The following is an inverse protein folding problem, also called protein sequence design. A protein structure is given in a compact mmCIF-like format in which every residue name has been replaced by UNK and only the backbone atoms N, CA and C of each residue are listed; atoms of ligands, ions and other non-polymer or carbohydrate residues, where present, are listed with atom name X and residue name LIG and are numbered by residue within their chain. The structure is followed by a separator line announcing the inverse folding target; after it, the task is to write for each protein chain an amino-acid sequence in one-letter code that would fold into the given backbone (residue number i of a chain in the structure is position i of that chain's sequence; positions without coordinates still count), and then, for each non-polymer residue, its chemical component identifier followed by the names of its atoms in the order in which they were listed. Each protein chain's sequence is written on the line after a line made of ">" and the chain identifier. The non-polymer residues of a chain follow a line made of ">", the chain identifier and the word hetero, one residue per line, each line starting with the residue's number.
data_IF_178383191615
#
_entry.id   IF_178383191615
#
_cell.length_a   1.000
_cell.length_b   1.000
_cell.length_c   1.000
_cell.angle_alpha   90.00
_cell.angle_beta   90.00
_cell.angle_gamma   90.00
#
_symmetry.space_group_name_H-M   'P 1'
#
loop_
_entity.id
_entity.type
_entity.pdbx_description
1 polymer ?
#
# COMPACT_ATOMS: atom_id res chain seq x y z
N UNK A 1 6.36 29.02 -1.27
CA UNK A 1 5.68 28.10 -1.94
C UNK A 1 4.50 27.98 -1.73
N UNK A 2 3.65 27.24 -2.34
CA UNK A 2 2.70 26.35 -1.97
C UNK A 2 3.38 24.63 -2.09
N UNK A 3 2.79 23.94 -1.02
CA UNK A 3 3.37 22.83 -0.66
C UNK A 3 2.39 21.65 -1.38
N UNK A 4 2.14 20.67 -1.91
CA UNK A 4 1.28 19.65 -2.65
C UNK A 4 0.39 18.83 -0.97
N UNK A 5 -0.51 19.62 -1.17
CA UNK A 5 -1.18 18.90 -0.14
C UNK A 5 -1.50 17.09 -0.16
N UNK A 6 -0.79 16.22 0.43
CA UNK A 6 -1.47 14.91 0.37
C UNK A 6 -2.68 14.62 0.85
N UNK A 7 -3.45 13.73 0.69
CA UNK A 7 -4.41 13.19 1.03
C UNK A 7 -4.18 12.05 2.24
N UNK A 8 -4.71 11.70 3.61
CA UNK A 8 -4.65 11.72 4.84
C UNK A 8 -3.82 10.15 4.42
N UNK A 9 -4.59 9.04 3.66
CA UNK A 9 -3.52 7.94 3.12
C UNK A 9 -2.22 7.95 2.29
N UNK A 10 -2.24 9.09 1.10
CA UNK A 10 -0.54 9.22 0.97
C UNK A 10 0.33 10.23 2.07
N UNK A 11 -0.08 10.87 3.00
CA UNK A 11 0.31 11.52 4.11
C UNK A 11 0.76 10.25 5.09
N UNK A 12 -0.06 9.39 4.93
CA UNK A 12 0.46 8.34 6.15
C UNK A 12 1.94 7.56 5.77
N UNK A 13 1.10 6.98 4.07
CA UNK A 13 3.11 6.84 3.64
C UNK A 13 3.67 7.18 3.31
N UNK A 14 3.88 8.33 3.23
CA UNK A 14 4.94 9.24 2.96
C UNK A 14 6.01 9.56 4.45
N UNK A 15 4.90 9.40 5.34
CA UNK A 15 5.44 8.84 7.03
C UNK A 15 5.97 8.23 7.23
N UNK A 16 6.13 7.63 6.11
CA UNK A 16 6.52 5.54 6.48
C UNK A 16 8.08 5.71 5.94
N UNK A 17 8.66 6.60 4.66
CA UNK A 17 9.66 6.43 3.78
C UNK A 17 10.83 6.55 4.71
N UNK A 18 11.83 6.04 4.53
CA UNK A 18 13.27 6.46 5.25
C UNK A 18 14.06 7.70 4.79
N UNK A 19 14.82 8.14 5.35
CA UNK A 19 15.33 9.25 5.02
C UNK A 19 16.66 9.07 4.04
N UNK A 20 16.86 9.60 3.12
CA UNK A 20 17.96 9.47 2.83
C UNK A 20 18.53 8.13 1.56
N UNK A 21 17.25 7.40 0.91
CA UNK A 21 17.08 6.68 0.52
C UNK A 21 16.61 7.23 -1.03
N UNK A 22 17.13 5.96 -1.46
CA UNK A 22 16.53 5.84 -3.15
C UNK A 22 15.01 5.92 -2.89
N UNK A 23 14.30 6.44 -3.30
CA UNK A 23 13.09 6.11 -3.50
C UNK A 23 12.01 6.35 -4.78
N UNK A 24 11.26 5.07 -4.61
CA UNK A 24 10.33 5.48 -6.10
C UNK A 24 9.01 5.21 -5.86
N UNK A 25 8.34 6.07 -6.64
CA UNK A 25 6.89 5.90 -6.01
C UNK A 25 6.16 5.32 -7.84
N UNK A 26 5.63 4.25 -7.58
CA UNK A 26 4.73 3.71 -8.51
C UNK A 26 3.42 3.74 -8.56
N UNK A 27 2.62 4.01 -9.94
CA UNK A 27 1.70 4.44 -10.33
C UNK A 27 1.06 5.91 -9.68
N UNK A 28 2.59 6.95 -10.12
CA UNK A 28 2.45 8.47 -9.16
C UNK A 28 1.32 9.01 -9.66
N UNK A 29 0.84 8.91 -10.80
CA UNK A 29 -0.45 9.63 -11.22
C UNK A 29 0.47 11.60 -11.87
N UNK A 30 0.01 12.26 -10.44
CA UNK A 30 0.36 13.41 -10.66
C UNK A 30 1.45 13.88 -9.89
N UNK A 31 3.01 12.58 -9.29
CA UNK A 31 3.48 12.88 -8.47
C UNK A 31 3.96 14.54 -7.07
N UNK A 32 2.81 14.20 -6.78
CA UNK A 32 2.22 14.80 -5.55
C UNK A 32 2.96 14.63 -4.34
N UNK A 33 3.14 13.25 -4.83
CA UNK A 33 3.93 12.10 -2.99
C UNK A 33 5.21 12.94 -3.33
N UNK A 34 6.25 12.34 -4.57
CA UNK A 34 7.25 12.76 -4.23
C UNK A 34 7.46 14.01 -4.50
N UNK A 35 6.56 15.33 -4.92
CA UNK A 35 7.48 16.68 -4.76
C UNK A 35 7.11 16.89 -3.29
N UNK A 36 5.99 16.45 -2.70
CA UNK A 36 5.99 16.60 -0.82
C UNK A 36 7.19 15.85 -0.60
N UNK A 37 7.98 14.63 -0.63
CA UNK A 37 9.15 14.32 -0.31
C UNK A 37 10.23 15.01 -0.18
N UNK A 38 10.28 15.62 -2.11
CA UNK A 38 11.79 16.90 -2.30
C UNK A 38 11.42 17.83 -1.03
N UNK A 39 10.24 18.42 -0.89
CA UNK A 39 10.30 19.96 -0.49
C UNK A 39 10.72 18.95 1.13
N UNK A 40 9.93 18.04 2.02
CA UNK A 40 10.37 17.64 2.88
C UNK A 40 12.08 17.49 2.97
N UNK A 41 13.25 17.61 2.23
CA UNK A 41 14.33 16.82 2.46
C UNK A 41 14.92 15.83 1.50
N UNK A 42 14.07 14.69 0.77
CA UNK A 42 14.29 13.77 0.07
C UNK A 42 14.81 14.37 -1.43
N UNK A 43 16.10 13.74 -1.85
CA UNK A 43 16.77 14.43 -3.11
C UNK A 43 16.76 13.25 -4.12
N UNK A 44 16.98 11.60 -3.81
CA UNK A 44 17.06 10.79 -4.80
C UNK A 44 15.21 10.13 -5.26
N UNK A 45 14.35 10.82 -6.11
CA UNK A 45 13.10 10.45 -6.30
C UNK A 45 12.66 9.96 -7.75
N UNK A 46 12.24 8.60 -7.77
CA UNK A 46 11.64 8.40 -8.82
C UNK A 46 10.21 8.41 -8.90
N UNK A 47 9.57 8.72 -10.02
CA UNK A 47 8.07 8.88 -9.83
C UNK A 47 7.68 7.51 -11.35
N UNK A 48 7.24 6.91 -11.22
CA UNK A 48 7.01 5.94 -12.31
C UNK A 48 5.62 5.71 -12.56
N UNK A 49 4.82 5.74 -13.56
CA UNK A 49 3.76 5.15 -14.37
C UNK A 49 3.76 4.14 -15.27
N UNK A 50 2.52 3.67 -15.75
CA UNK A 50 2.90 3.08 -17.25
C UNK A 50 2.23 3.58 -18.24
N UNK A 51 1.43 4.73 -17.94
CA UNK A 51 0.74 5.38 -18.97
C UNK A 51 1.52 6.71 -19.50
N UNK A 52 2.27 7.28 -19.91
CA UNK A 52 2.83 8.73 -20.56
C UNK A 52 1.20 10.27 -19.74
N UNK A 53 0.32 9.79 -20.22
CA UNK A 53 -0.55 10.74 -19.72
C UNK A 53 -0.08 11.25 -18.03
N UNK A 54 -0.54 10.17 -17.38
CA UNK A 54 -0.02 10.76 -15.90
C UNK A 54 1.54 11.77 -16.13
N UNK A 55 2.53 11.12 -16.42
CA UNK A 55 3.88 11.34 -16.09
C UNK A 55 3.94 12.65 -17.44
N UNK A 56 3.48 13.29 -17.44
CA UNK A 56 3.23 14.59 -18.45
C UNK A 56 2.66 15.62 -17.18
N UNK A 57 1.51 15.03 -16.64
CA UNK A 57 0.78 15.75 -15.74
C UNK A 57 1.53 15.82 -14.48
N UNK A 58 2.66 14.74 -13.77
CA UNK A 58 3.48 14.85 -13.14
C UNK A 58 4.85 16.04 -13.19
N UNK A 59 4.90 15.87 -14.57
CA UNK A 59 6.08 16.98 -14.97
C UNK A 59 5.44 18.15 -14.78
N UNK A 60 4.55 18.56 -14.94
CA UNK A 60 3.87 20.11 -14.58
C UNK A 60 3.97 20.14 -13.41
N UNK A 61 3.40 19.19 -12.78
CA UNK A 61 3.59 19.37 -10.94
C UNK A 61 4.67 19.57 -10.78
N UNK A 62 5.62 18.93 -11.04
CA UNK A 62 7.16 18.47 -10.32
C UNK A 62 7.78 20.43 -10.93
N UNK A 63 7.27 20.77 -12.09
CA UNK A 63 8.05 22.48 -12.35
C UNK A 63 7.24 23.35 -11.45
N UNK A 64 5.71 23.32 -11.21
CA UNK A 64 5.08 23.62 -10.31
C UNK A 64 5.56 23.95 -9.01
N UNK A 65 5.47 22.98 -8.34
CA UNK A 65 6.08 23.23 -6.96
C UNK A 65 7.48 22.95 -6.53
N UNK A 66 8.37 22.30 -7.59
CA UNK A 66 9.60 22.67 -6.99
C UNK A 66 10.24 23.46 -7.83
N UNK A 67 10.33 23.72 -9.43
CA UNK A 67 10.77 24.42 -9.83
C UNK A 67 11.77 23.91 -11.07
N UNK A 68 12.12 22.77 -10.96
CA UNK A 68 13.22 21.96 -11.13
C UNK A 68 12.99 21.05 -11.76
N UNK A 69 12.93 20.85 -13.26
CA UNK A 69 12.40 19.63 -13.71
C UNK A 69 13.51 18.31 -14.14
N UNK A 70 14.47 18.26 -13.23
CA UNK A 70 14.88 17.04 -13.18
C UNK A 70 15.27 16.68 -11.38
N UNK A 71 14.06 17.23 -10.86
CA UNK A 71 14.22 17.11 -9.33
C UNK A 71 13.35 15.78 -8.85
N UNK A 72 12.95 15.22 -9.66
CA UNK A 72 12.19 13.92 -9.63
C UNK A 72 12.63 13.22 -11.15
N UNK A 73 12.88 12.19 -10.74
CA UNK A 73 13.01 11.29 -12.66
C UNK A 73 11.86 10.39 -12.83
N UNK A 74 11.66 11.03 -13.64
CA UNK A 74 10.19 9.93 -14.34
C UNK A 74 10.29 9.18 -15.46
N UNK A 75 9.64 7.74 -14.94
CA UNK A 75 10.00 6.80 -15.58
C UNK A 75 8.79 5.85 -16.21
N UNK A 76 8.67 5.67 -17.92
CA UNK A 76 7.47 4.79 -18.26
C UNK A 76 7.68 3.53 -17.87
N UNK A 77 7.73 3.03 -17.14
CA UNK A 77 7.30 1.87 -16.62
C UNK A 77 5.85 0.93 -16.16
N UNK A 78 5.42 -0.51 -16.34
CA UNK A 78 4.66 -1.41 -15.90
C UNK A 78 5.27 -1.45 -14.46
N UNK A 79 4.90 -1.33 -13.45
CA UNK A 79 5.15 -1.33 -12.24
C UNK A 79 6.77 -0.84 -11.74
N UNK A 80 7.82 -1.89 -11.64
CA UNK A 80 9.39 -1.63 -11.39
C UNK A 80 10.05 -2.58 -12.29
N UNK A 81 9.26 -3.05 -13.74
CA UNK A 81 10.12 -3.12 -14.66
C UNK A 81 11.65 -2.73 -15.50
N UNK A 82 11.61 -1.23 -15.32
CA UNK A 82 12.17 -0.48 -15.43
C UNK A 82 12.86 0.49 -14.48
N UNK A 83 12.88 -0.06 -13.69
CA UNK A 83 13.23 0.45 -12.15
C UNK A 83 14.28 -0.19 -11.53
N UNK A 84 15.86 0.36 -11.48
CA UNK A 84 16.89 -0.90 -11.57
C UNK A 84 17.31 -0.51 -9.59
N UNK A 85 17.30 0.52 -8.91
CA UNK A 85 17.13 0.23 -7.56
C UNK A 85 16.09 1.33 -7.30
N UNK A 86 15.63 0.66 -5.59
CA UNK A 86 15.44 1.61 -5.10
C UNK A 86 15.08 1.25 -3.58
N UNK A 87 15.65 2.29 -2.26
CA UNK A 87 15.78 1.98 -1.17
C UNK A 87 14.07 1.51 -0.58
N UNK A 88 13.23 2.45 -0.55
CA UNK A 88 11.77 2.66 -0.66
C UNK A 88 11.03 2.77 -2.13
N UNK A 89 9.85 1.58 -2.17
CA UNK A 89 9.40 1.69 -2.94
C UNK A 89 7.50 1.89 -2.53
N UNK A 90 7.37 3.18 -2.76
CA UNK A 90 6.15 3.03 -2.56
C UNK A 90 5.03 2.61 -3.83
N UNK A 91 3.61 1.82 -3.34
CA UNK A 91 2.68 1.38 -4.08
C UNK A 91 1.65 2.04 -3.66
N UNK A 92 1.06 3.16 -4.15
CA UNK A 92 -0.46 4.16 -3.58
C UNK A 92 -1.59 3.83 -4.37
N UNK A 93 -2.76 3.36 -3.72
CA UNK A 93 -3.81 3.62 -4.66
C UNK A 93 -4.08 2.66 -5.80
N UNK A 94 -3.59 1.76 -5.60
CA UNK A 94 -4.05 0.05 -6.22
C UNK A 94 -5.12 -0.81 -6.06
N UNK A 95 -5.58 -1.65 -6.52
CA UNK A 95 -5.70 -3.05 -6.08
C UNK A 95 -4.80 -4.08 -5.49
N UNK A 96 -4.88 -4.89 -4.21
CA UNK A 96 -4.20 -5.54 -3.54
C UNK A 96 -3.27 -6.50 -4.35
N UNK A 97 -4.28 -7.35 -5.29
CA UNK A 97 -3.64 -8.35 -6.72
C UNK A 97 -2.46 -7.22 -7.81
N UNK A 98 -2.55 -6.19 -7.80
CA UNK A 98 -1.78 -5.55 -8.65
C UNK A 98 -1.27 -5.27 -7.45
N UNK A 99 -0.85 -4.90 -6.80
CA UNK A 99 0.27 -4.59 -5.86
C UNK A 99 1.08 -6.04 -5.98
N UNK A 100 0.02 -6.83 -5.41
CA UNK A 100 1.15 -8.07 -4.91
C UNK A 100 1.92 -8.75 -6.36
N UNK A 101 0.85 -8.67 -7.46
CA UNK A 101 2.34 -8.65 -8.89
C UNK A 101 3.07 -7.55 -9.12
N UNK A 102 3.26 -6.80 -8.71
CA UNK A 102 3.65 -5.65 -8.78
C UNK A 102 5.47 -6.10 -8.22
N UNK A 103 5.45 -5.96 -6.55
CA UNK A 103 6.11 -6.54 -5.34
C UNK A 103 6.79 -7.45 -5.70
N UNK A 104 6.21 -8.80 -6.18
CA UNK A 104 6.98 -10.32 -6.60
C UNK A 104 7.42 -10.12 -7.70
N UNK A 105 7.25 -9.11 -8.90
CA UNK A 105 8.07 -9.00 -10.52
C UNK A 105 9.53 -7.80 -9.91
N UNK A 106 9.85 -7.73 -8.23
CA UNK A 106 10.43 -6.20 -8.02
C UNK A 106 12.22 -7.12 -8.16
N UNK A 107 12.94 -6.89 -9.33
CA UNK A 107 14.19 -7.49 -10.25
C UNK A 107 15.64 -7.10 -8.65
N UNK A 108 15.33 -5.89 -8.03
CA UNK A 108 16.21 -5.55 -6.96
C UNK A 108 16.21 -5.68 -5.90
N UNK A 109 15.19 -6.64 -5.71
CA UNK A 109 15.25 -7.13 -4.54
C UNK A 109 15.98 -7.87 -3.52
N UNK A 110 16.17 -7.07 -2.13
CA UNK A 110 16.45 -7.72 -1.01
C UNK A 110 16.12 -7.21 0.08
N UNK A 111 16.89 -7.64 1.78
CA UNK A 111 16.52 -7.37 3.01
C UNK A 111 16.09 -6.30 3.16
N UNK A 112 17.33 -5.26 2.79
CA UNK A 112 17.09 -3.79 2.48
C UNK A 112 15.63 -3.28 1.95
N UNK A 113 15.16 -3.54 1.13
CA UNK A 113 14.45 -2.96 0.40
C UNK A 113 12.77 -3.02 0.88
N UNK A 114 12.71 -1.86 1.06
CA UNK A 114 11.17 -1.53 2.14
C UNK A 114 10.18 -1.11 1.39
N UNK A 115 8.83 -1.57 1.21
CA UNK A 115 7.73 -1.20 0.56
C UNK A 115 6.95 -1.19 1.30
N UNK A 116 6.11 0.29 1.21
CA UNK A 116 4.91 0.96 1.17
C UNK A 116 4.17 0.76 0.92
N UNK A 117 3.19 -0.67 0.93
CA UNK A 117 2.16 -0.17 0.28
C UNK A 117 0.65 0.00 0.85
N UNK A 118 -0.50 0.82 0.16
CA UNK A 118 -1.57 1.36 0.55
C UNK A 118 -2.63 0.83 -0.78
N UNK A 119 -3.19 -0.62 -0.05
CA UNK A 119 -4.15 -1.26 -0.80
C UNK A 119 -5.31 -0.30 -1.24
N UNK A 120 -6.29 -0.26 -1.86
CA UNK A 120 -7.63 0.18 -2.19
C UNK A 120 -8.64 -0.76 -2.04
N UNK A 121 -8.25 -2.04 -2.03
CA UNK A 121 -9.48 -3.31 -2.34
C UNK A 121 -8.58 -4.17 -2.02
N UNK A 122 -9.08 -5.28 -1.32
CA UNK A 122 -8.50 -6.71 -1.26
C UNK A 122 -6.78 -6.78 -0.16
N UNK A 123 -6.95 -6.10 0.90
CA UNK A 123 -6.15 -6.04 1.28
C UNK A 123 -5.54 -7.62 2.04
N UNK A 124 -6.27 -8.40 2.43
CA UNK A 124 -6.52 -9.61 2.80
C UNK A 124 -5.93 -10.50 1.70
N UNK A 125 -5.87 -10.66 0.15
CA UNK A 125 -5.00 -11.00 -0.41
C UNK A 125 -3.40 -10.55 -0.66
N UNK A 126 -3.35 -9.17 -0.94
CA UNK A 126 -2.12 -8.67 -0.17
C UNK A 126 -1.62 -9.38 0.63
N UNK A 127 -2.28 -9.54 2.05
CA UNK A 127 -1.26 -10.15 3.10
C UNK A 127 -1.01 -11.19 2.83
N UNK A 128 -2.02 -12.29 2.18
CA UNK A 128 -1.74 -13.36 2.01
C UNK A 128 0.00 -13.87 0.62
N UNK A 129 -0.38 -12.75 -0.38
CA UNK A 129 0.52 -13.28 -1.36
C UNK A 129 2.00 -12.54 -0.80
N UNK A 130 1.95 -12.06 0.25
CA UNK A 130 3.09 -11.10 0.99
C UNK A 130 3.55 -12.46 1.47
N UNK A 131 3.21 -13.02 2.89
CA UNK A 131 3.64 -13.99 3.34
C UNK A 131 3.92 -15.09 2.67
N UNK A 132 3.03 -15.25 1.77
CA UNK A 132 3.38 -17.56 1.06
C UNK A 132 4.78 -16.97 0.21
N UNK A 133 5.06 -15.24 -0.21
CA UNK A 133 6.53 -15.42 -0.65
C UNK A 133 7.26 -14.81 -0.59
N UNK A 134 7.51 -14.69 1.15
CA UNK A 134 8.76 -14.27 1.75
C UNK A 134 8.78 -12.93 2.44
N UNK A 135 7.93 -12.07 2.21
CA UNK A 135 7.54 -11.17 2.86
C UNK A 135 7.19 -11.00 4.42
N UNK A 136 7.33 -10.39 4.95
CA UNK A 136 6.58 -9.67 6.00
C UNK A 136 6.21 -8.49 6.26
N UNK A 137 5.08 -8.22 7.35
CA UNK A 137 4.54 -6.92 7.19
C UNK A 137 5.24 -6.42 8.41
N UNK A 138 6.23 -5.38 8.45
CA UNK A 138 6.50 -4.77 9.85
C UNK A 138 5.37 -3.81 10.95
N UNK A 139 5.01 -2.79 10.42
CA UNK A 139 3.67 -2.18 10.61
C UNK A 139 2.67 -1.64 9.44
N UNK A 140 1.79 -1.68 10.08
CA UNK A 140 0.31 -1.21 9.44
C UNK A 140 -0.44 0.06 10.36
N UNK A 141 -0.21 1.13 8.97
CA UNK A 141 -1.35 2.08 9.88
C UNK A 141 -2.55 2.53 9.27
N UNK A 142 -3.63 2.86 9.73
CA UNK A 142 -4.77 3.53 9.19
C UNK A 142 -4.86 4.79 8.63
N UNK A 143 -5.77 4.97 7.63
CA UNK A 143 -5.98 6.52 7.33
C UNK A 143 -7.63 6.56 7.02
N UNK A 144 -8.23 7.44 7.50
CA UNK A 144 -9.27 7.55 6.74
C UNK A 144 -9.49 9.03 5.90
N UNK A 145 -10.34 8.37 4.64
CA UNK A 145 -10.32 9.55 3.61
C UNK A 145 -11.70 9.39 3.04
N UNK A 146 -12.28 10.62 2.71
CA UNK A 146 -13.81 10.63 2.34
C UNK A 146 -15.00 9.44 3.01
N UNK A 147 -15.00 9.35 4.25
CA UNK A 147 -15.25 8.39 4.56
C UNK A 147 -15.33 6.93 4.86
N UNK A 148 -13.92 6.73 4.04
CA UNK A 148 -13.39 5.36 4.01
C UNK A 148 -12.30 5.05 4.37
N UNK A 149 -11.73 3.69 5.33
CA UNK A 149 -10.80 3.90 5.99
C UNK A 149 -9.44 3.13 4.80
N UNK A 150 -9.00 3.17 5.18
CA UNK A 150 -7.69 2.63 4.21
C UNK A 150 -6.72 2.22 5.35
N UNK A 151 -5.94 1.11 4.68
CA UNK A 151 -4.35 0.59 5.26
C UNK A 151 -3.17 0.81 4.62
N UNK A 152 -2.17 1.19 4.90
CA UNK A 152 -1.01 1.70 4.81
C UNK A 152 -0.09 0.71 5.40
N UNK A 153 0.89 -0.33 4.69
CA UNK A 153 1.87 -1.23 5.17
C UNK A 153 3.13 -1.15 5.06
N UNK A 154 3.95 -1.14 5.82
CA UNK A 154 5.40 -1.55 6.18
C UNK A 154 5.91 -2.21 6.25
N UNK A 155 6.61 -3.09 4.89
CA UNK A 155 6.65 -4.39 4.37
C UNK A 155 8.50 -4.49 3.78
N UNK A 156 8.79 -5.65 4.12
CA UNK A 156 10.38 -5.93 3.76
C UNK A 156 9.98 -8.04 3.33
N UNK A 157 11.41 -8.35 2.99
CA UNK A 157 11.57 -9.47 2.46
C UNK A 157 12.44 -9.96 3.28
N UNK A 158 12.34 -11.15 3.76
CA UNK A 158 13.46 -11.91 4.83
C UNK A 158 13.38 -13.51 3.96
N UNK A 159 12.39 -13.60 2.76
CA UNK A 159 13.04 -15.18 2.06
C UNK A 159 12.19 -16.40 2.77
N UNK A 160 11.28 -16.09 4.16
CA UNK A 160 10.53 -16.77 4.84
C UNK A 160 9.41 -17.17 4.31
N UNK A 161 9.20 -17.84 3.38
CA UNK A 161 7.14 -18.08 3.09
C UNK A 161 6.65 -18.83 4.36
N UNK A 162 6.01 -18.06 4.66
CA UNK A 162 4.66 -18.17 5.88
C UNK A 162 3.03 -18.45 5.49
N UNK A 163 2.25 -19.06 5.95
CA UNK A 163 1.00 -19.23 5.67
C UNK A 163 0.38 -18.70 7.33
N UNK A 164 -0.38 -17.31 6.85
CA UNK A 164 -1.33 -16.86 7.63
C UNK A 164 -3.24 -17.01 7.69
N UNK A 165 -3.49 -17.14 8.82
CA UNK A 165 -4.97 -17.25 8.98
C UNK A 165 -5.61 -16.15 8.16
N UNK A 166 -7.51 -16.85 7.93
CA UNK A 166 -7.83 -16.06 7.36
C UNK A 166 -8.35 -14.68 8.19
N UNK A 167 -8.44 -15.01 9.61
CA UNK A 167 -8.90 -14.07 10.47
C UNK A 167 -7.87 -12.54 10.64
N UNK A 168 -6.29 -12.73 10.37
CA UNK A 168 -4.67 -12.66 10.14
C UNK A 168 -4.91 -11.32 8.89
N UNK A 169 -5.33 -12.17 7.93
CA UNK A 169 -5.77 -11.51 6.43
C UNK A 169 -6.18 -10.47 6.49
N UNK A 170 -7.61 -10.82 6.80
CA UNK A 170 -8.61 -9.70 7.11
C UNK A 170 -7.86 -8.22 8.15
N UNK A 171 -7.66 -8.90 9.45
CA UNK A 171 -7.00 -7.97 10.36
C UNK A 171 -5.62 -7.34 10.11
N UNK A 172 -4.77 -8.04 9.45
CA UNK A 172 -3.46 -7.43 9.81
C UNK A 172 -2.87 -7.40 11.06
N UNK A 173 -1.86 -6.56 11.19
CA UNK A 173 -1.59 -5.85 12.65
C UNK A 173 -2.01 -4.71 12.55
N UNK A 174 -3.11 -4.65 12.55
CA UNK A 174 -3.64 -2.92 12.32
C UNK A 174 -4.29 -2.77 14.05
N UNK A 175 -4.48 -1.93 15.09
CA UNK A 175 -5.06 -1.66 16.29
C UNK A 175 -6.25 -0.86 16.32
N UNK A 176 -6.49 -0.55 15.08
CA UNK A 176 -7.89 0.92 15.09
C UNK A 176 -8.63 -0.47 15.26
N UNK A 177 -9.34 -0.44 16.52
CA UNK A 177 -10.60 -0.68 16.77
C UNK A 177 -11.56 -0.39 15.94
N UNK A 178 -12.30 0.97 15.09
CA UNK A 178 -12.97 1.03 14.09
C UNK A 178 -13.03 0.84 12.79
N UNK A 179 -11.46 0.82 12.60
CA UNK A 179 -11.31 0.09 11.62
C UNK A 179 -11.29 -1.42 11.50
N UNK A 180 -11.36 -2.20 12.51
CA UNK A 180 -11.58 -3.42 12.46
C UNK A 180 -13.22 -4.12 12.65
N UNK A 181 -13.95 -3.12 13.48
CA UNK A 181 -15.39 -3.07 13.51
C UNK A 181 -16.03 -2.98 11.55
N UNK A 182 -15.65 -2.11 10.96
CA UNK A 182 -15.75 -1.96 9.93
C UNK A 182 -15.39 -3.26 8.91
N UNK A 183 -14.30 -4.02 9.20
CA UNK A 183 -13.96 -5.29 8.64
C UNK A 183 -15.21 -6.31 8.83
N UNK A 184 -14.93 -6.20 10.53
CA UNK A 184 -16.21 -7.59 11.05
C UNK A 184 -17.63 -7.26 10.12
N UNK A 185 -17.98 -6.12 9.81
CA UNK A 185 -19.51 -5.42 9.48
C UNK A 185 -19.39 -5.98 7.96
N UNK A 186 -17.98 -5.87 7.27
CA UNK A 186 -18.18 -6.24 5.67
C UNK A 186 -17.69 -7.63 5.65
N UNK A 187 -17.40 -8.67 6.49
CA UNK A 187 -17.44 -9.80 6.84
C UNK A 187 -19.12 -10.48 6.88
N UNK A 188 -19.22 -9.89 8.21
CA UNK A 188 -20.91 -10.64 8.30
C UNK A 188 -21.62 -10.59 6.98
N UNK A 189 -21.55 -9.33 6.77
CA UNK A 189 -22.66 -8.35 5.47
C UNK A 189 -22.18 -9.78 4.21
N UNK A 190 -21.13 -10.11 4.16
CA UNK A 190 -20.83 -10.79 2.75
C UNK A 190 -21.32 -12.27 3.34
N UNK A 191 -21.20 -12.62 4.00
CA UNK A 191 -21.58 -14.08 4.68
C UNK A 191 -23.17 -14.07 4.36
N UNK A 192 -23.86 -13.30 5.20
CA UNK A 192 -25.42 -13.22 4.76
C UNK A 192 -25.65 -12.70 3.26
N UNK A 193 -25.39 -12.38 2.76
CA UNK A 193 -25.35 -12.32 0.94
C UNK A 193 -25.23 -13.97 0.16
N UNK A 194 -24.22 -14.86 1.09
CA UNK A 194 -23.94 -15.80 0.15
C UNK A 194 -24.57 -17.21 0.87
N UNK A 195 -25.07 -16.70 2.07
CA UNK A 195 -25.73 -18.27 3.29
C UNK A 195 -27.00 -19.01 2.09
N UNK A 196 -27.37 -18.48 1.01
CA UNK A 196 -28.27 -19.02 0.35
C UNK A 196 -27.75 -19.87 -0.88
N UNK A 197 -26.25 -19.37 -1.33
CA UNK A 197 -25.50 -19.91 -2.59
C UNK A 197 -24.65 -20.87 -2.07
N UNK A 198 -23.73 -20.77 -0.86
CA UNK A 198 -22.79 -20.80 -0.39
C UNK A 198 -22.65 -20.77 0.59
N UNK A 199 -23.13 -22.26 1.44
CA UNK A 199 -23.20 -21.65 3.16
C UNK A 199 -22.05 -22.19 3.60
N UNK A 200 -20.72 -22.98 3.07
CA UNK A 200 -19.57 -23.39 3.67
C UNK A 200 -18.50 -21.63 3.19
N UNK A 201 -19.00 -20.94 2.55
CA UNK A 201 -18.28 -19.68 2.13
C UNK A 201 -18.69 -18.40 3.91
N UNK A 202 -20.11 -18.84 3.67
CA UNK A 202 -20.99 -17.57 4.80
C UNK A 202 -20.38 -17.87 5.90
N UNK A 203 -20.57 -19.38 6.55
CA UNK A 203 -19.47 -19.63 7.90
C UNK A 203 -18.39 -19.03 8.09
N UNK A 204 -17.71 -19.82 7.01
CA UNK A 204 -16.45 -19.36 7.18
C UNK A 204 -15.97 -17.96 7.21
N UNK A 205 -16.83 -17.07 6.55
CA UNK A 205 -16.40 -15.45 6.65
C UNK A 205 -17.06 -14.77 8.16
N UNK A 206 -18.41 -15.59 8.79
CA UNK A 206 -18.58 -15.41 10.29
C UNK A 206 -17.90 -16.02 10.82
N UNK A 207 -17.62 -16.89 10.81
CA UNK A 207 -15.99 -17.61 11.86
C UNK A 207 -14.93 -16.48 11.95
N UNK A 208 -14.62 -16.21 10.46
CA UNK A 208 -13.12 -14.80 10.55
C UNK A 208 -13.53 -13.73 11.38
N UNK A 209 -14.79 -13.12 11.19
CA UNK A 209 -15.55 -12.07 12.05
C UNK A 209 -15.62 -12.22 13.32
N UNK A 210 -16.03 -13.21 13.88
CA UNK A 210 -16.35 -13.58 15.13
C UNK A 210 -14.71 -13.53 15.90
N UNK A 211 -13.53 -14.30 15.12
CA UNK A 211 -11.99 -14.28 15.52
C UNK A 211 -11.59 -12.69 15.50
N UNK A 212 -12.00 -11.86 14.62
CA UNK A 212 -11.37 -10.27 14.72
C UNK A 212 -12.07 -9.69 15.46
N UNK A 213 -13.34 -9.95 16.27
CA UNK A 213 -14.25 -8.93 17.38
C UNK A 213 -13.64 -9.68 18.67
N UNK A 214 -12.88 -10.98 18.31
CA UNK A 214 -12.00 -11.39 19.81
C UNK A 214 -10.96 -10.60 19.91
N UNK A 215 -10.30 -10.36 18.49
CA UNK A 215 -9.24 -9.33 18.72
C UNK A 215 -9.28 -8.39 19.25
N UNK A 216 -10.29 -7.45 18.98
CA UNK A 216 -10.68 -6.69 19.30
C UNK A 216 -11.06 -5.86 20.53
N UNK A 217 -11.52 -7.17 21.48
CA UNK A 217 -11.76 -7.19 22.81
C UNK A 217 -10.80 -7.23 23.73
N UNK A 218 -9.67 -7.18 23.34
CA UNK A 218 -8.00 -8.17 23.96
C UNK A 218 -7.29 -6.20 23.47
N UNK A 219 -7.27 -5.55 22.68
CA UNK A 219 -6.57 -4.46 22.05
C UNK A 219 -7.44 -2.75 23.13
#
# INVERSE_FOLDING_TARGET
>A
MHEPILSPRLAAAAGMVRKGGEICDVGTDHALLPCRLYLDGERKLTAADINEGPLLSAKQTVMHYIGKEDAVRLVLSDGLEKIDHADDVIIAGMGGELIARIVLGCRFLSRDTHFILQPMTKAEILRKELYKNGFYIEKELTARENDRNYVIMSVYYDGESREITDAFAYSGKVTDKEYLSLVCRKLRRAGECCSSSDTAKSEKLCKTAQKIENIITTL
#
